data_IF_725821481528
#
_entry.id   IF_725821481528
#
_cell.length_a   1.000
_cell.length_b   1.000
_cell.length_c   1.000
_cell.angle_alpha   90.00
_cell.angle_beta   90.00
_cell.angle_gamma   90.00
#
_symmetry.space_group_name_H-M   'P 1'
#
loop_
_entity.id
_entity.type
_entity.pdbx_description
1 polymer ?
#
# COMPACT_ATOMS: atom_id res chain seq x y z
N UNK A 1 7.23 19.60 2.65
CA UNK A 1 8.01 18.93 3.55
C UNK A 1 6.22 17.70 3.82
N UNK A 2 6.66 16.69 4.07
CA UNK A 2 5.22 15.69 4.23
C UNK A 2 5.28 15.20 5.38
N UNK A 3 4.49 15.65 6.70
CA UNK A 3 5.19 14.55 7.47
C UNK A 3 4.31 13.04 7.83
N UNK A 4 5.34 12.50 8.24
CA UNK A 4 4.59 11.28 9.03
C UNK A 4 3.84 11.16 10.31
N UNK A 5 2.85 10.80 9.81
CA UNK A 5 2.17 10.35 11.38
C UNK A 5 1.80 9.36 12.03
N UNK A 6 2.56 7.96 10.91
CA UNK A 6 2.87 7.07 11.39
C UNK A 6 3.76 6.23 10.57
N UNK A 7 4.38 5.23 11.72
CA UNK A 7 5.12 4.12 10.97
C UNK A 7 5.31 2.72 11.82
N UNK A 8 4.75 1.78 10.85
CA UNK A 8 4.40 0.31 11.46
C UNK A 8 5.50 -0.61 10.70
N UNK A 9 6.35 -1.32 11.65
CA UNK A 9 7.06 -2.34 10.61
C UNK A 9 6.16 -3.69 10.58
N UNK A 10 5.52 -4.03 9.20
CA UNK A 10 4.72 -5.32 8.76
C UNK A 10 5.43 -6.52 8.96
N UNK A 11 6.57 -6.72 8.60
CA UNK A 11 7.42 -7.85 8.64
C UNK A 11 8.89 -7.10 9.20
N UNK A 12 10.21 -7.93 9.02
CA UNK A 12 11.10 -7.30 8.87
C UNK A 12 11.86 -6.81 7.85
N UNK A 13 11.01 -6.60 6.81
CA UNK A 13 11.50 -6.31 5.43
C UNK A 13 10.37 -4.96 4.35
N UNK A 14 9.53 -5.13 5.66
CA UNK A 14 8.29 -4.59 4.66
C UNK A 14 7.94 -3.43 5.77
N UNK A 15 7.49 -2.06 5.55
CA UNK A 15 7.44 -0.85 6.35
C UNK A 15 6.15 -0.38 5.55
N UNK A 16 5.13 -0.04 6.47
CA UNK A 16 3.90 0.68 6.66
C UNK A 16 4.46 2.29 7.00
N UNK A 17 3.88 3.46 6.27
CA UNK A 17 3.96 4.80 7.05
C UNK A 17 2.76 5.46 6.68
N UNK A 18 2.52 5.98 7.19
CA UNK A 18 0.86 7.50 7.30
C UNK A 18 1.62 8.58 6.88
N UNK A 19 1.11 8.92 5.79
CA UNK A 19 1.80 10.64 5.61
C UNK A 19 0.87 11.50 5.11
N UNK A 20 0.65 12.89 6.01
CA UNK A 20 -0.10 13.79 5.96
C UNK A 20 -0.08 14.20 4.52
N UNK A 21 -1.04 14.40 3.63
CA UNK A 21 -0.82 14.85 2.39
C UNK A 21 -2.46 15.04 1.87
N UNK A 22 -3.16 15.87 2.65
CA UNK A 22 -4.57 16.07 2.17
C UNK A 22 -5.18 16.44 0.92
N UNK A 23 -4.33 17.16 -0.30
CA UNK A 23 -4.56 16.98 -0.92
C UNK A 23 -4.64 15.96 -2.03
N UNK A 24 -3.57 15.27 -1.64
CA UNK A 24 -3.37 13.59 -2.68
C UNK A 24 -4.34 12.99 -1.72
N UNK A 25 -4.89 12.85 -0.10
CA UNK A 25 -5.61 11.75 -0.08
C UNK A 25 -7.15 12.32 -0.50
N UNK A 26 -7.54 13.79 -0.91
CA UNK A 26 -8.72 14.04 -1.51
C UNK A 26 -8.86 13.43 -2.57
N UNK A 27 -8.15 13.46 -3.86
CA UNK A 27 -8.17 13.01 -4.69
C UNK A 27 -7.57 11.27 -5.14
N UNK A 28 -6.68 10.61 -4.03
CA UNK A 28 -6.08 9.31 -4.43
C UNK A 28 -7.76 8.26 -4.87
N UNK A 29 -7.22 7.43 -5.91
CA UNK A 29 -8.07 6.14 -5.95
C UNK A 29 -7.25 4.94 -6.19
N UNK A 30 -8.04 3.60 -5.68
CA UNK A 30 -7.15 2.68 -6.26
C UNK A 30 -6.54 2.30 -7.18
N UNK A 31 -5.28 1.79 -7.17
CA UNK A 31 -4.19 1.49 -8.66
C UNK A 31 -3.46 2.93 -8.83
N UNK A 32 -3.42 4.07 -8.36
CA UNK A 32 -2.98 5.39 -8.36
C UNK A 32 -1.42 5.01 -7.95
N UNK A 33 -0.43 5.57 -7.86
CA UNK A 33 0.68 5.70 -7.25
C UNK A 33 1.65 7.13 -6.84
N UNK A 34 2.38 7.47 -6.07
CA UNK A 34 2.72 8.66 -5.94
C UNK A 34 4.44 8.69 -6.38
N UNK A 35 4.87 9.90 -6.32
CA UNK A 35 6.45 9.55 -6.11
C UNK A 35 6.97 10.48 -4.87
N UNK A 36 7.57 9.58 -3.88
CA UNK A 36 8.35 9.95 -2.49
C UNK A 36 9.83 10.33 -2.84
N UNK A 37 10.64 11.12 -2.32
CA UNK A 37 12.04 11.58 -1.92
C UNK A 37 12.13 11.51 -0.56
N UNK A 38 12.84 11.09 0.15
CA UNK A 38 12.94 10.94 1.52
C UNK A 38 13.87 12.28 2.18
N UNK A 39 14.98 12.45 1.26
CA UNK A 39 15.71 13.33 1.30
C UNK A 39 16.19 14.50 0.27
N UNK A 40 16.59 15.42 0.71
CA UNK A 40 16.71 16.37 -1.17
C UNK A 40 18.16 15.67 -1.54
N UNK A 41 19.07 14.89 -1.63
CA UNK A 41 19.97 14.04 -1.85
C UNK A 41 19.34 12.20 -2.65
N UNK A 42 18.27 12.22 -1.90
CA UNK A 42 17.53 11.16 -2.21
C UNK A 42 17.31 11.11 -3.56
N UNK A 43 17.20 9.84 -4.25
CA UNK A 43 16.20 9.78 -5.45
C UNK A 43 14.72 9.60 -5.50
N UNK A 44 13.87 9.86 -5.93
CA UNK A 44 12.45 9.94 -6.18
C UNK A 44 12.10 9.01 -6.41
N UNK A 45 11.42 8.03 -6.05
CA UNK A 45 11.02 6.43 -6.48
C UNK A 45 9.19 6.07 -6.57
N UNK A 46 8.55 5.65 -7.43
CA UNK A 46 7.58 5.66 -7.74
C UNK A 46 6.92 4.61 -6.31
N UNK A 47 6.04 4.74 -5.15
CA UNK A 47 5.29 3.79 -4.55
C UNK A 47 3.59 4.00 -4.73
N UNK A 48 3.11 2.41 -4.97
CA UNK A 48 1.70 2.47 -5.02
C UNK A 48 0.88 3.37 -3.35
N UNK A 49 -0.16 3.76 -4.02
CA UNK A 49 -1.20 4.32 -2.89
C UNK A 49 -1.83 2.71 -2.69
N UNK A 50 -1.07 2.72 -1.06
CA UNK A 50 -2.13 1.30 0.15
C UNK A 50 -3.53 1.80 0.70
N UNK A 51 -3.33 3.03 0.92
CA UNK A 51 -4.42 3.52 1.30
C UNK A 51 -4.63 5.60 1.61
N UNK A 52 -6.13 5.75 1.86
CA UNK A 52 -5.81 6.97 2.06
C UNK A 52 -7.03 6.84 3.05
N UNK A 53 -7.03 8.61 3.88
CA UNK A 53 -8.02 8.67 4.33
C UNK A 53 -8.34 10.06 4.18
N UNK A 54 -9.49 10.53 3.36
CA UNK A 54 -9.76 11.76 3.42
C UNK A 54 -10.15 13.04 4.29
N UNK A 55 -10.69 12.28 5.84
CA UNK A 55 -10.92 13.05 6.93
C UNK A 55 -9.76 13.60 7.32
N UNK A 56 -8.73 12.83 7.57
CA UNK A 56 -7.97 12.79 8.19
C UNK A 56 -6.61 13.22 7.17
N UNK A 57 -6.89 13.54 6.07
CA UNK A 57 -5.79 14.09 5.25
C UNK A 57 -5.06 13.46 4.91
N UNK A 58 -4.34 11.92 5.10
CA UNK A 58 -3.28 10.97 5.32
C UNK A 58 -3.57 10.10 4.09
N UNK A 59 -2.26 9.42 3.56
CA UNK A 59 -2.15 8.50 2.18
C UNK A 59 -0.80 8.06 3.09
N UNK A 60 -1.24 6.27 2.52
CA UNK A 60 -0.60 4.88 3.20
C UNK A 60 0.08 4.70 2.02
N UNK A 61 1.34 4.27 2.40
CA UNK A 61 2.57 3.37 1.56
C UNK A 61 2.76 2.72 1.82
N UNK A 62 3.07 1.70 1.53
CA UNK A 62 3.72 0.19 2.05
C UNK A 62 5.22 -0.47 1.06
N UNK A 63 5.83 -0.26 1.87
CA UNK A 63 7.21 -0.59 0.80
C UNK A 63 8.31 -1.46 1.67
N UNK A 64 8.71 -2.90 0.51
CA UNK A 64 10.07 -3.26 0.87
C UNK A 64 10.91 -2.29 0.93
N UNK A 65 12.07 -3.10 2.02
CA UNK A 65 13.55 -2.28 1.79
C UNK A 65 14.23 -3.21 1.28
N UNK A 66 14.83 -2.39 0.30
CA UNK A 66 15.09 -3.14 -1.14
C UNK A 66 16.24 -2.81 -1.41
N UNK A 67 16.12 -1.29 -1.43
CA UNK A 67 18.06 -0.61 -2.04
C UNK A 67 18.19 0.40 -1.11
N UNK A 68 18.62 1.42 -1.71
CA UNK A 68 19.68 3.09 -0.52
C UNK A 68 17.85 4.07 -0.46
N UNK A 69 17.58 4.54 -1.49
CA UNK A 69 16.46 5.20 -0.87
C UNK A 69 14.90 4.72 -0.32
N UNK A 70 14.99 3.30 0.05
CA UNK A 70 13.77 2.47 0.74
C UNK A 70 14.73 2.14 2.16
N UNK A 71 16.00 2.00 2.21
CA UNK A 71 16.52 2.38 3.67
C UNK A 71 16.37 3.48 3.76
N UNK A 72 16.85 4.68 3.54
CA UNK A 72 16.54 6.03 3.60
C UNK A 72 14.89 6.18 4.09
N UNK A 73 14.52 6.28 3.33
CA UNK A 73 12.88 6.34 3.58
C UNK A 73 12.75 5.58 5.13
N UNK A 74 13.00 4.51 5.41
CA UNK A 74 12.72 3.66 6.42
C UNK A 74 13.93 3.94 7.68
N UNK A 75 14.75 4.74 7.73
CA UNK A 75 15.42 5.32 8.63
C UNK A 75 14.50 6.46 9.35
N UNK A 76 13.09 7.28 8.30
CA UNK A 76 12.31 8.05 9.24
C UNK A 76 11.56 7.75 9.81
N UNK A 77 10.86 8.30 10.67
CA UNK A 77 10.33 7.91 11.84
C UNK A 77 9.00 8.67 12.14
N UNK A 78 7.50 7.93 12.91
CA UNK A 78 6.22 9.26 12.91
C UNK A 78 7.08 10.60 13.29
N UNK A 79 6.43 11.39 12.80
CA UNK A 79 6.73 12.91 13.63
C UNK A 79 8.29 13.36 12.58
N UNK A 80 8.89 12.63 11.62
CA UNK A 80 9.66 13.33 10.70
C UNK A 80 8.59 13.38 9.92
N UNK A 81 9.53 14.04 8.28
CA UNK A 81 8.95 14.60 7.03
C UNK A 81 9.90 14.07 6.19
N UNK A 82 8.96 13.79 4.49
CA UNK A 82 9.76 13.14 3.47
C UNK A 82 9.79 14.58 2.84
N UNK A 83 11.01 14.78 2.00
CA UNK A 83 10.84 16.20 1.04
C UNK A 83 10.05 16.30 0.09
N UNK A 84 9.91 15.34 -0.68
CA UNK A 84 9.21 15.72 -1.80
C UNK A 84 7.88 14.26 -1.41
N UNK A 85 6.83 14.35 -1.78
CA UNK A 85 5.91 13.62 -2.03
C UNK A 85 4.45 14.02 -2.88
N UNK A 86 4.93 13.75 -4.05
CA UNK A 86 4.02 14.11 -4.99
C UNK A 86 2.79 12.69 -6.10
N UNK A 87 1.58 13.81 -6.11
CA UNK A 87 1.07 12.42 -6.94
C UNK A 87 -0.51 13.50 -5.84
N UNK A 88 -2.11 12.32 -6.21
CA UNK A 88 -2.12 10.72 -7.26
C UNK A 88 -1.58 10.87 -9.03
N UNK A 89 -0.86 9.91 -8.80
CA UNK A 89 -0.14 9.64 -10.62
C UNK A 89 -0.72 8.55 -11.01
N UNK A 90 -0.42 8.14 -12.67
CA UNK A 90 -1.03 7.37 -12.99
C UNK A 90 -2.97 7.17 -12.66
N UNK A 91 -3.31 5.84 -13.81
CA UNK A 91 -4.92 5.79 -13.57
C UNK A 91 -5.49 4.74 -12.96
N UNK A 92 -6.06 5.15 -12.20
CA UNK A 92 -7.20 4.45 -11.41
C UNK A 92 -6.88 3.43 -11.93
N UNK A 93 -7.45 2.31 -11.33
CA UNK A 93 -7.98 0.52 -11.72
C UNK A 93 -9.74 0.57 -11.87
N UNK A 94 -10.39 0.37 -13.05
CA UNK A 94 -11.48 0.54 -13.27
C UNK A 94 -12.23 -0.37 -12.45
N UNK A 95 -13.41 -0.19 -11.70
CA UNK A 95 -13.75 -0.91 -10.48
C UNK A 95 -15.55 -0.85 -11.05
N UNK A 96 -15.99 -0.11 -11.53
CA UNK A 96 -16.99 0.21 -12.13
C UNK A 96 -18.16 -1.18 -12.50
N UNK A 97 -19.51 -1.55 -12.47
CA UNK A 97 -20.10 -2.32 -13.29
C UNK A 97 -19.85 -3.82 -12.40
N UNK A 98 -18.74 -3.73 -12.48
CA UNK A 98 -17.90 -5.39 -11.85
C UNK A 98 -19.42 -5.83 -10.63
N UNK A 99 -19.28 -7.36 -10.89
CA UNK A 99 -20.37 -8.10 -10.21
C UNK A 99 -19.63 -9.29 -9.29
N UNK A 100 -18.82 -9.69 -9.54
CA UNK A 100 -17.78 -10.60 -9.32
C UNK A 100 -16.55 -10.38 -9.48
N UNK A 101 -15.21 -10.34 -8.40
CA UNK A 101 -14.25 -10.38 -8.93
C UNK A 101 -13.11 -11.02 -8.25
N UNK A 102 -11.96 -11.62 -8.53
CA UNK A 102 -11.32 -12.20 -7.88
C UNK A 102 -9.44 -11.65 -8.19
N UNK A 103 -8.81 -10.76 -7.08
CA UNK A 103 -7.98 -9.91 -6.52
C UNK A 103 -7.00 -10.47 -6.04
N UNK A 104 -5.53 -10.87 -6.79
CA UNK A 104 -4.52 -12.02 -6.65
C UNK A 104 -3.58 -10.74 -6.20
N UNK A 105 -3.01 -11.26 -5.17
CA UNK A 105 -1.58 -10.55 -4.45
C UNK A 105 -0.48 -10.97 -4.02
N UNK A 106 0.65 -11.37 -4.29
CA UNK A 106 1.75 -11.68 -3.48
C UNK A 106 3.16 -10.94 -3.02
N UNK A 107 3.32 -11.35 -1.87
CA UNK A 107 4.30 -10.58 -1.02
C UNK A 107 4.05 -9.15 -0.76
N UNK A 108 4.84 -7.95 -0.88
CA UNK A 108 3.85 -6.73 -1.01
C UNK A 108 3.25 -6.04 -1.85
N UNK A 109 2.91 -6.73 -3.08
CA UNK A 109 1.51 -6.77 -3.84
C UNK A 109 0.62 -6.62 -3.46
N UNK A 110 0.83 -7.73 -2.17
CA UNK A 110 -0.69 -7.36 -1.78
C UNK A 110 -1.32 -6.01 -0.75
N UNK A 111 -0.36 -5.26 -0.69
CA UNK A 111 -0.32 -3.80 -0.58
C UNK A 111 -1.26 -2.68 -1.72
N UNK A 112 -0.89 -3.73 -2.38
CA UNK A 112 -1.44 -2.87 -3.80
C UNK A 112 -2.71 -3.27 -4.46
N UNK A 113 -2.74 -5.07 -3.87
CA UNK A 113 -4.74 -5.54 -4.39
C UNK A 113 -5.56 -4.96 -2.85
N UNK A 114 -4.89 -4.74 -2.03
CA UNK A 114 -5.93 -4.74 -0.99
C UNK A 114 -6.82 -2.99 -0.96
N UNK A 115 -6.52 -2.22 -1.53
CA UNK A 115 -7.47 -0.72 -1.60
C UNK A 115 -8.31 -1.31 -3.22
N UNK A 116 -8.19 -1.93 -4.00
CA UNK A 116 -8.73 -2.03 -4.82
C UNK A 116 -9.73 -2.96 -4.31
N UNK A 117 -9.86 -4.14 -3.71
CA UNK A 117 -10.68 -5.30 -3.41
C UNK A 117 -11.37 -4.68 -2.08
N UNK A 118 -11.09 -3.61 -1.43
CA UNK A 118 -12.13 -2.70 -0.84
C UNK A 118 -12.84 -1.74 -1.21
N UNK A 119 -12.12 -0.73 -2.53
CA UNK A 119 -12.77 -0.08 -3.26
C UNK A 119 -14.25 -1.42 -4.11
N UNK A 120 -13.94 -2.09 -4.65
CA UNK A 120 -15.01 -3.20 -5.34
C UNK A 120 -15.70 -3.91 -4.08
N UNK A 121 -15.24 -4.21 -2.93
CA UNK A 121 -16.48 -5.02 -1.78
C UNK A 121 -17.12 -3.93 -1.35
N UNK A 122 -16.56 -2.19 -1.30
CA UNK A 122 -17.62 -1.03 -0.33
C UNK A 122 -18.60 -0.75 -1.63
N UNK A 123 -18.54 -1.44 -3.29
CA UNK A 123 -19.38 -1.30 -4.20
C UNK A 123 -20.43 -2.13 -4.32
N UNK A 124 -20.53 -2.87 -3.47
CA UNK A 124 -20.90 -4.55 -3.53
C UNK A 124 -20.85 -5.43 -4.30
N UNK A 125 -19.74 -5.36 -4.84
CA UNK A 125 -19.24 -6.13 -5.67
C UNK A 125 -18.80 -7.56 -4.85
N UNK A 126 -18.87 -8.78 -5.68
CA UNK A 126 -18.27 -10.07 -4.60
C UNK A 126 -17.11 -10.19 -4.98
N UNK A 127 -15.96 -10.27 -4.06
CA UNK A 127 -14.45 -10.17 -4.35
C UNK A 127 -14.21 -11.53 -3.24
N UNK A 128 -13.45 -12.08 -4.15
CA UNK A 128 -12.57 -12.54 -3.59
C UNK A 128 -11.10 -12.49 -3.87
N UNK A 129 -10.49 -12.43 -2.80
CA UNK A 129 -9.24 -12.22 -2.39
C UNK A 129 -8.26 -13.31 -2.57
N UNK A 130 -7.12 -13.67 -2.89
CA UNK A 130 -5.93 -14.77 -3.25
C UNK A 130 -4.74 -13.81 -2.67
N UNK A 131 -4.15 -14.22 -1.91
CA UNK A 131 -3.02 -14.00 -1.20
C UNK A 131 -1.77 -15.01 -1.13
N UNK A 132 -0.68 -14.46 -1.64
CA UNK A 132 0.47 -15.50 -1.19
C UNK A 132 1.68 -15.23 -1.00
N UNK A 133 2.68 -15.93 0.46
CA UNK A 133 3.78 -15.28 0.59
C UNK A 133 4.65 -16.63 0.58
N UNK A 134 5.79 -16.55 0.66
CA UNK A 134 7.04 -17.11 0.31
C UNK A 134 7.08 -18.01 1.61
N UNK A 135 6.69 -17.62 2.93
CA UNK A 135 6.43 -18.03 4.20
C UNK A 135 5.64 -17.58 4.61
N UNK A 136 5.68 -18.04 6.25
CA UNK A 136 4.51 -17.38 7.37
C UNK A 136 5.02 -15.77 7.93
N UNK A 137 6.58 -15.72 7.79
CA UNK A 137 6.89 -14.62 8.78
C UNK A 137 6.78 -13.11 7.85
N UNK A 138 6.53 -12.99 6.25
CA UNK A 138 6.42 -12.90 6.00
C UNK A 138 5.06 -12.17 5.62
N UNK A 139 4.14 -13.08 6.17
CA UNK A 139 2.40 -12.97 5.86
C UNK A 139 2.57 -11.01 6.12
N UNK A 140 1.97 -10.11 5.30
CA UNK A 140 1.46 -8.87 5.41
C UNK A 140 -0.33 -8.57 5.49
N UNK A 141 -0.77 -7.87 6.14
CA UNK A 141 -2.35 -7.30 6.11
C UNK A 141 -3.04 -8.14 6.48
N UNK A 142 -3.22 -9.26 6.95
CA UNK A 142 -3.98 -10.52 7.05
C UNK A 142 -5.27 -10.08 7.77
N UNK A 143 -5.38 -9.50 8.53
CA UNK A 143 -6.96 -8.63 9.22
C UNK A 143 -7.31 -8.14 8.16
N UNK A 144 -6.63 -7.15 7.68
CA UNK A 144 -7.04 -6.26 6.60
C UNK A 144 -7.73 -6.51 5.25
N UNK A 145 -7.30 -7.90 4.93
CA UNK A 145 -8.12 -8.71 3.87
C UNK A 145 -9.59 -9.53 4.33
N UNK A 146 -9.17 -9.58 6.00
CA UNK A 146 -10.30 -10.44 6.73
C UNK A 146 -11.81 -10.45 6.21
N UNK A 147 -12.17 -9.52 5.89
CA UNK A 147 -13.68 -9.00 5.92
C UNK A 147 -14.24 -9.35 3.98
N UNK A 148 -12.95 -9.00 3.28
CA UNK A 148 -13.12 -10.48 2.32
C UNK A 148 -13.14 -11.74 2.38
N UNK A 149 -14.09 -12.28 1.90
CA UNK A 149 -13.84 -14.31 2.22
C UNK A 149 -12.53 -14.68 1.42
N UNK A 150 -11.68 -14.51 2.50
CA UNK A 150 -9.96 -14.99 2.11
C UNK A 150 -10.22 -16.05 2.46
N UNK A 151 -9.37 -17.28 1.62
CA UNK A 151 -8.40 -18.43 2.13
C UNK A 151 -7.36 -17.92 1.63
N UNK A 152 -6.15 -17.99 2.49
CA UNK A 152 -4.43 -17.75 2.08
C UNK A 152 -4.23 -18.96 1.80
N UNK A 153 -3.75 -19.27 0.50
CA UNK A 153 -3.22 -20.76 -0.18
C UNK A 153 -1.51 -20.56 0.54
N UNK A 154 -1.05 -20.80 0.94
CA UNK A 154 0.60 -21.17 1.14
C UNK A 154 0.58 -22.26 0.14
N UNK A 155 1.44 -21.34 -1.04
CA UNK A 155 2.17 -22.46 -2.10
C UNK A 155 3.69 -22.64 -1.32
N UNK A 156 3.84 -23.43 -0.44
CA UNK A 156 5.35 -24.22 -0.83
C UNK A 156 5.69 -24.43 -2.28
N UNK A 157 6.69 -23.46 -3.00
CA UNK A 157 7.19 -24.04 -4.09
C UNK A 157 8.77 -24.24 -3.45
N UNK A 158 9.00 -26.06 -3.10
CA UNK A 158 10.14 -26.38 -3.28
C UNK A 158 10.43 -26.23 -4.73
N UNK A 159 11.89 -25.46 -4.65
CA UNK A 159 12.51 -25.44 -5.96
C UNK A 159 14.03 -25.46 -5.68
#
# INVERSE_FOLDING_TARGET
>A
MYKITEKVALNPTVTKMVIEAPLIAKKAKPGQFIIVRPFEDSERIPLTVAGYDREKGTVDIIFQIVGGTTMELNSLNAGDCVHDFVGPLGRATETEGLKKVCVVGGGVGCAIALPIAKELHDQGCVVHSVVGFRNKDLLILEDAVSYTHLRAHETEADL
#
